data_IF_467310612724
#
_entry.id   IF_467310612724
#
_cell.length_a   1.000
_cell.length_b   1.000
_cell.length_c   1.000
_cell.angle_alpha   90.00
_cell.angle_beta   90.00
_cell.angle_gamma   90.00
#
_symmetry.space_group_name_H-M   'P 1'
#
loop_
_entity.id
_entity.type
_entity.pdbx_description
1 polymer ?
#
# COMPACT_ATOMS: atom_id res chain seq x y z
N UNK A 1 2.71 -7.62 -7.67
CA UNK A 1 2.22 -8.02 -7.01
C UNK A 1 0.88 -6.75 -7.02
N UNK A 2 -0.61 -7.88 -6.99
CA UNK A 2 -1.80 -7.08 -6.90
C UNK A 2 -1.92 -5.91 -5.76
N UNK A 3 -2.31 -5.18 -5.95
CA UNK A 3 -2.69 -3.62 -5.03
C UNK A 3 -3.99 -2.94 -5.25
N UNK A 4 -4.25 -2.49 -4.37
CA UNK A 4 -5.04 -1.19 -4.41
C UNK A 4 -4.37 0.46 -4.46
N UNK A 5 -4.63 1.34 -5.63
CA UNK A 5 -4.08 2.89 -5.53
C UNK A 5 -4.31 3.57 -6.64
N UNK A 6 -3.87 4.67 -6.32
CA UNK A 6 -4.29 5.74 -7.39
C UNK A 6 -3.52 6.53 -7.55
N UNK A 7 -3.54 7.68 -9.12
CA UNK A 7 -2.57 8.13 -9.31
C UNK A 7 -2.75 9.51 -9.12
N UNK A 8 -4.06 10.26 -9.45
CA UNK A 8 -4.88 11.05 -8.79
C UNK A 8 -6.22 11.14 -7.82
N UNK A 9 -6.22 12.26 -6.87
CA UNK A 9 -7.42 12.40 -5.93
C UNK A 9 -8.19 12.97 -6.83
N UNK A 10 -9.36 11.92 -7.08
CA UNK A 10 -10.77 11.93 -7.82
C UNK A 10 -11.87 11.87 -7.22
N UNK A 11 -12.50 12.11 -7.64
CA UNK A 11 -14.44 11.77 -6.67
C UNK A 11 -14.43 10.57 -7.04
N UNK A 12 -15.14 9.96 -6.05
CA UNK A 12 -15.43 8.65 -5.73
C UNK A 12 -16.21 7.92 -6.71
N UNK A 13 -17.31 8.55 -7.57
CA UNK A 13 -17.94 8.22 -8.83
C UNK A 13 -16.66 8.04 -10.21
N UNK A 14 -15.54 8.85 -10.18
CA UNK A 14 -14.77 8.17 -10.97
C UNK A 14 -14.12 6.89 -11.12
N UNK A 15 -14.41 6.11 -11.98
CA UNK A 15 -13.71 4.58 -12.21
C UNK A 15 -12.28 4.83 -11.64
N UNK A 16 -11.03 5.80 -11.88
CA UNK A 16 -9.36 5.99 -11.66
C UNK A 16 -9.79 6.41 -10.30
N UNK A 17 -10.59 6.88 -9.61
CA UNK A 17 -10.25 7.42 -8.35
C UNK A 17 -9.72 6.51 -7.20
N UNK A 18 -9.68 4.61 -7.66
CA UNK A 18 -9.20 3.78 -6.58
C UNK A 18 -9.04 2.37 -7.49
N UNK A 19 -8.24 2.28 -7.86
CA UNK A 19 -7.61 0.96 -8.98
C UNK A 19 -7.01 -0.09 -8.65
N UNK A 20 -7.50 -1.38 -9.42
CA UNK A 20 -6.59 -2.57 -8.95
C UNK A 20 -5.04 -2.09 -9.79
N UNK A 21 -4.21 -2.19 -9.01
CA UNK A 21 -2.47 -2.06 -9.73
C UNK A 21 -1.61 -3.52 -9.99
N UNK A 22 -1.08 -3.45 -10.85
CA UNK A 22 -0.24 -4.46 -10.74
C UNK A 22 1.34 -3.49 -10.73
N UNK A 23 2.02 -3.65 -9.50
CA UNK A 23 3.20 -2.98 -8.82
C UNK A 23 4.31 -4.58 -8.61
N UNK A 24 5.86 -3.32 -8.82
CA UNK A 24 6.78 -4.38 -8.92
C UNK A 24 6.71 -4.86 -6.85
N UNK A 25 7.33 -6.22 -6.71
CA UNK A 25 7.09 -6.85 -5.12
C UNK A 25 8.18 -6.37 -4.35
N UNK A 26 8.43 -5.25 -3.38
CA UNK A 26 9.72 -5.00 -2.56
C UNK A 26 10.41 -6.13 -2.46
N UNK A 27 11.48 -5.66 -2.31
CA UNK A 27 12.72 -6.39 -1.80
C UNK A 27 13.11 -5.74 -0.16
N UNK A 28 12.97 -6.48 0.67
CA UNK A 28 13.04 -6.05 1.92
C UNK A 28 14.62 -6.33 1.99
N UNK A 29 15.02 -4.85 3.15
CA UNK A 29 16.37 -4.58 3.51
C UNK A 29 16.40 -4.42 4.61
N UNK A 30 17.55 -4.34 5.58
CA UNK A 30 17.96 -3.78 6.73
C UNK A 30 16.88 -4.51 7.60
N UNK A 31 16.12 -3.60 8.65
CA UNK A 31 15.23 -4.32 9.25
C UNK A 31 13.68 -4.23 8.55
N UNK A 32 13.75 -4.33 7.52
CA UNK A 32 12.15 -4.68 6.81
C UNK A 32 11.69 -6.13 6.82
N UNK A 33 10.49 -6.12 6.74
CA UNK A 33 9.63 -7.11 6.72
C UNK A 33 8.38 -7.03 5.15
N UNK A 34 9.29 -8.14 4.89
CA UNK A 34 8.43 -8.52 3.45
C UNK A 34 6.74 -9.11 4.03
N UNK A 35 5.47 -8.66 4.18
CA UNK A 35 4.32 -9.45 4.62
C UNK A 35 3.63 -9.68 3.23
N UNK A 36 3.23 -10.70 3.39
CA UNK A 36 2.17 -11.43 2.60
C UNK A 36 0.53 -10.92 2.93
N UNK A 37 -0.28 -9.82 3.02
CA UNK A 37 -0.92 -9.36 3.19
C UNK A 37 -2.34 -9.91 3.32
N UNK A 38 -2.85 -10.45 4.24
CA UNK A 38 -4.05 -11.30 4.19
C UNK A 38 -5.55 -10.74 4.69
N UNK A 39 -5.51 -9.64 5.27
CA UNK A 39 -6.58 -8.63 5.87
C UNK A 39 -6.16 -7.58 6.12
N UNK A 40 -6.88 -6.43 5.83
CA UNK A 40 -6.97 -5.23 5.79
C UNK A 40 -7.92 -4.39 6.56
N UNK A 41 -7.73 -3.27 7.58
CA UNK A 41 -9.17 -2.33 7.76
C UNK A 41 -8.43 -0.92 6.88
N UNK A 42 -9.72 -0.74 6.83
CA UNK A 42 -10.39 0.80 6.57
C UNK A 42 -10.81 1.67 7.42
N UNK A 43 -9.93 2.81 7.56
CA UNK A 43 -10.06 3.59 8.63
C UNK A 43 -10.21 5.23 7.87
N UNK A 44 -10.49 6.33 8.91
CA UNK A 44 -10.94 7.69 8.68
C UNK A 44 -9.57 8.05 7.90
N UNK A 45 -8.58 7.82 8.52
CA UNK A 45 -6.98 8.20 7.32
C UNK A 45 -7.15 8.03 6.24
N UNK A 46 -7.19 6.72 6.03
CA UNK A 46 -7.24 5.97 4.19
C UNK A 46 -8.12 7.65 3.52
N UNK A 47 -9.26 7.63 3.68
CA UNK A 47 -10.21 8.74 3.10
C UNK A 47 -9.76 10.26 3.19
N UNK A 48 -9.19 10.61 4.08
CA UNK A 48 -8.28 11.54 4.14
C UNK A 48 -7.20 11.93 3.60
N UNK A 49 -6.25 10.64 3.62
CA UNK A 49 -4.99 10.79 2.33
C UNK A 49 -5.37 10.93 1.05
N UNK A 50 -6.35 9.74 0.74
CA UNK A 50 -7.06 9.50 -0.83
C UNK A 50 -7.62 10.89 -1.35
N UNK A 51 -8.20 11.54 -0.46
CA UNK A 51 -8.77 12.95 -0.54
C UNK A 51 -7.47 14.56 -1.08
N UNK A 52 -6.51 14.03 -0.31
CA UNK A 52 -5.40 15.19 -0.59
C UNK A 52 -4.13 14.88 -1.09
N UNK A 53 -3.67 13.41 -0.74
CA UNK A 53 -2.52 13.04 -1.55
C UNK A 53 -2.38 12.81 -2.87
N UNK A 54 -1.67 13.50 -3.89
CA UNK A 54 -1.51 13.09 -5.41
C UNK A 54 -0.01 12.29 -5.20
N UNK A 55 -0.21 11.73 -6.57
CA UNK A 55 0.85 10.59 -6.36
C UNK A 55 2.21 11.84 -7.21
N UNK A 56 3.09 11.00 -6.87
CA UNK A 56 4.64 11.94 -7.45
C UNK A 56 5.27 10.96 -8.28
N UNK A 57 5.37 11.34 -9.57
CA UNK A 57 7.14 10.98 -10.47
C UNK A 57 5.94 9.39 -10.98
N UNK A 58 5.14 9.37 -11.42
CA UNK A 58 4.06 8.40 -11.60
C UNK A 58 4.03 6.84 -10.91
N UNK A 59 4.31 7.08 -9.63
CA UNK A 59 4.14 6.26 -8.27
C UNK A 59 2.73 6.27 -8.28
N UNK A 60 1.78 5.10 -7.95
CA UNK A 60 0.80 5.23 -7.34
C UNK A 60 0.90 5.53 -6.23
N UNK A 61 -0.20 6.14 -5.28
CA UNK A 61 -0.49 5.69 -3.83
C UNK A 61 -1.53 4.85 -3.63
N UNK A 62 -0.40 3.69 -2.78
CA UNK A 62 -1.34 3.00 -1.89
C UNK A 62 -1.32 3.29 -0.74
N UNK A 63 -2.95 2.97 -0.31
CA UNK A 63 -3.41 3.30 0.73
C UNK A 63 -3.38 2.00 1.89
N UNK A 64 -4.16 1.92 3.02
CA UNK A 64 -3.54 1.19 4.25
C UNK A 64 -2.72 1.36 5.43
N UNK A 65 -3.22 1.48 6.87
CA UNK A 65 -2.85 1.75 8.02
C UNK A 65 -2.51 0.67 9.07
N UNK A 66 -3.87 -0.58 8.41
CA UNK A 66 -3.87 -1.67 9.09
C UNK A 66 -3.61 -2.67 8.22
N UNK A 67 -2.79 -3.80 8.70
CA UNK A 67 -2.95 -5.05 7.61
C UNK A 67 -2.97 -6.11 8.94
N UNK A 68 -3.27 -7.33 8.52
CA UNK A 68 -2.92 -8.88 9.39
C UNK A 68 -2.08 -9.57 8.19
N UNK A 69 -0.87 -10.94 8.42
CA UNK A 69 -0.33 -11.38 7.06
C UNK A 69 0.76 -11.82 7.49
N UNK A 70 0.93 -12.81 6.77
CA UNK A 70 2.39 -14.01 7.28
C UNK A 70 3.66 -13.01 6.63
N UNK A 71 4.35 -13.22 7.22
CA UNK A 71 6.09 -12.65 6.89
C UNK A 71 6.16 -13.70 5.79
N UNK A 72 6.84 -13.30 5.10
CA UNK A 72 7.76 -14.06 4.08
C UNK A 72 8.83 -13.79 3.68
N UNK A 73 9.19 -12.84 4.02
CA UNK A 73 11.27 -12.67 3.78
C UNK A 73 11.18 -11.32 4.44
N UNK A 74 12.68 -11.09 4.90
CA UNK A 74 12.85 -10.52 5.76
C UNK A 74 14.55 -9.90 5.53
N UNK A 75 14.77 -8.23 5.99
CA UNK A 75 15.90 -7.96 5.98
C UNK A 75 17.02 -8.36 6.56
N UNK A 76 18.00 -8.52 6.12
CA UNK A 76 19.19 -9.09 6.45
C UNK A 76 19.82 -8.77 8.23
N UNK A 77 19.07 -7.78 9.19
CA UNK A 77 19.14 -6.89 10.04
C UNK A 77 17.80 -7.12 11.36
N UNK A 78 16.69 -8.13 10.81
CA UNK A 78 15.62 -8.04 11.51
C UNK A 78 15.70 -9.16 12.25
N UNK A 79 15.33 -8.91 13.73
CA UNK A 79 15.66 -9.98 14.50
C UNK A 79 14.19 -9.59 15.60
N UNK A 80 13.21 -9.58 15.68
CA UNK A 80 12.45 -9.28 17.13
C UNK A 80 10.83 -9.49 16.27
N UNK A 81 10.29 -10.15 15.29
CA UNK A 81 8.93 -10.42 15.24
C UNK A 81 8.59 -11.57 15.01
#
# INVERSE_FOLDING_TARGET
MKTFGYFTSLPLGNPDSLMELDVPEPTPSGQDLLVEVEAVSVNPIDVKVRNRRAAADGVPVVLGWDAVGWVRDTGEAATGF
#
